data_IF_333500046216
#
_entry.id   IF_333500046216
#
_cell.length_a   1.000
_cell.length_b   1.000
_cell.length_c   1.000
_cell.angle_alpha   90.00
_cell.angle_beta   90.00
_cell.angle_gamma   90.00
#
_symmetry.space_group_name_H-M   'P 1'
#
loop_
_entity.id
_entity.type
_entity.pdbx_description
1 polymer ?
#
# COMPACT_ATOMS: atom_id res chain seq x y z
N UNK A 1 89.67 -14.36 -8.54
CA UNK A 1 90.58 -15.35 -9.34
C UNK A 1 89.17 -16.08 -9.12
N UNK A 2 89.21 -17.11 -10.40
CA UNK A 2 88.65 -18.24 -10.22
C UNK A 2 87.26 -18.37 -10.36
N UNK A 3 86.28 -18.43 -10.97
CA UNK A 3 85.18 -19.38 -11.42
C UNK A 3 85.51 -20.66 -12.20
N UNK A 4 84.52 -21.83 -12.35
CA UNK A 4 83.50 -21.49 -12.19
C UNK A 4 83.05 -22.78 -11.39
N UNK A 5 82.13 -23.76 -11.37
CA UNK A 5 81.22 -24.58 -12.37
C UNK A 5 80.26 -25.42 -11.26
N UNK A 6 78.74 -26.15 -11.56
CA UNK A 6 78.24 -26.24 -12.58
C UNK A 6 76.90 -27.13 -12.60
N UNK A 7 75.81 -26.97 -13.07
CA UNK A 7 74.86 -27.98 -13.49
C UNK A 7 74.46 -28.81 -12.04
N UNK A 8 72.74 -29.45 -12.42
CA UNK A 8 71.90 -29.58 -11.23
C UNK A 8 71.23 -31.04 -10.93
N UNK A 9 70.31 -31.24 -10.12
CA UNK A 9 69.28 -32.34 -10.02
C UNK A 9 68.87 -33.45 -8.51
N UNK A 10 67.51 -33.81 -8.72
CA UNK A 10 66.99 -34.53 -8.04
C UNK A 10 67.19 -35.35 -6.19
N UNK A 11 66.57 -35.00 -5.35
CA UNK A 11 65.32 -35.53 -5.03
C UNK A 11 64.84 -35.32 -3.94
N UNK A 12 64.09 -36.38 -3.34
CA UNK A 12 62.80 -35.64 -2.75
C UNK A 12 62.59 -35.13 -1.37
N UNK A 13 61.77 -34.68 -0.59
CA UNK A 13 61.12 -34.73 0.49
C UNK A 13 61.29 -35.76 1.77
N UNK A 14 61.28 -35.39 2.93
CA UNK A 14 59.70 -34.62 3.74
C UNK A 14 60.19 -33.90 5.12
N UNK A 15 58.68 -33.15 5.73
CA UNK A 15 58.34 -32.68 6.63
C UNK A 15 59.48 -32.13 7.73
N UNK A 16 59.44 -30.97 7.86
CA UNK A 16 59.16 -30.59 9.64
C UNK A 16 57.96 -30.49 10.29
N UNK A 17 57.98 -31.10 11.43
CA UNK A 17 56.94 -31.21 12.10
C UNK A 17 55.82 -29.97 12.65
N UNK A 18 54.56 -30.96 13.04
CA UNK A 18 53.32 -30.36 13.35
C UNK A 18 53.52 -28.64 14.31
N UNK A 19 52.84 -27.79 13.92
CA UNK A 19 52.38 -26.37 14.75
C UNK A 19 50.78 -26.60 15.20
N UNK A 20 50.50 -26.83 16.41
CA UNK A 20 49.09 -27.69 16.67
C UNK A 20 48.10 -25.81 16.80
N UNK A 21 47.71 -25.21 15.86
CA UNK A 21 46.68 -23.83 15.50
C UNK A 21 45.38 -24.52 15.79
N UNK A 22 45.17 -24.39 17.34
CA UNK A 22 43.86 -24.37 17.89
C UNK A 22 43.06 -23.69 16.92
N UNK A 23 41.56 -23.64 16.86
CA UNK A 23 40.73 -23.17 15.96
C UNK A 23 40.39 -21.98 16.92
N UNK A 24 40.24 -20.88 16.46
CA UNK A 24 39.48 -19.45 17.14
C UNK A 24 38.43 -19.84 16.88
N UNK A 25 37.22 -20.27 18.15
CA UNK A 25 36.14 -20.18 18.29
C UNK A 25 35.63 -18.71 18.19
N UNK A 26 34.93 -18.51 17.08
CA UNK A 26 34.73 -17.08 16.77
C UNK A 26 33.36 -17.05 17.14
N UNK A 27 32.81 -16.52 18.59
CA UNK A 27 31.33 -16.85 19.07
C UNK A 27 30.16 -15.59 18.48
N UNK A 28 29.77 -16.39 17.43
CA UNK A 28 28.62 -16.33 16.50
C UNK A 28 27.56 -16.24 16.98
N UNK A 29 26.68 -15.10 17.64
CA UNK A 29 25.38 -14.87 18.35
C UNK A 29 24.50 -14.85 17.11
N UNK A 30 23.83 -16.50 17.56
CA UNK A 30 22.91 -16.90 16.73
C UNK A 30 21.75 -15.82 16.91
N UNK A 31 21.09 -15.84 15.95
CA UNK A 31 19.96 -14.75 15.46
C UNK A 31 18.79 -14.88 16.00
N UNK A 32 18.56 -16.02 16.02
CA UNK A 32 17.18 -17.15 16.32
C UNK A 32 17.63 -18.61 16.90
N UNK A 33 16.40 -19.02 17.48
CA UNK A 33 16.61 -20.74 17.49
C UNK A 33 15.30 -21.09 16.53
N UNK A 34 15.39 -22.34 15.57
CA UNK A 34 14.17 -22.75 15.22
C UNK A 34 14.44 -24.32 15.03
N UNK A 35 13.21 -24.48 15.90
CA UNK A 35 12.93 -26.57 16.49
C UNK A 35 13.91 -26.42 17.59
N UNK A 36 14.82 -25.17 17.86
CA UNK A 36 15.63 -26.22 19.06
C UNK A 36 17.16 -25.80 18.23
N UNK A 37 17.32 -25.85 17.22
CA UNK A 37 18.35 -25.58 16.60
C UNK A 37 18.79 -24.29 16.25
N UNK A 38 20.63 -23.63 16.98
CA UNK A 38 20.90 -22.35 16.75
C UNK A 38 21.06 -21.83 15.57
N UNK A 39 20.57 -20.88 15.02
CA UNK A 39 20.30 -19.89 13.40
C UNK A 39 20.98 -18.75 13.42
N UNK A 40 22.62 -18.96 12.64
CA UNK A 40 23.99 -18.55 12.62
C UNK A 40 23.55 -17.46 11.31
N UNK A 41 22.92 -17.57 10.49
CA UNK A 41 22.09 -16.71 9.23
C UNK A 41 20.97 -16.95 9.27
N UNK A 42 20.45 -15.92 8.46
CA UNK A 42 19.03 -15.92 7.70
C UNK A 42 19.19 -16.68 6.46
N UNK A 43 18.43 -17.46 6.43
CA UNK A 43 18.70 -18.09 4.73
C UNK A 43 17.62 -17.28 3.79
N UNK A 44 18.38 -17.08 2.55
CA UNK A 44 17.40 -15.93 1.90
C UNK A 44 16.57 -16.27 0.86
N UNK A 45 15.95 -17.60 0.82
CA UNK A 45 14.79 -18.43 0.55
C UNK A 45 14.33 -19.09 1.44
N UNK A 46 13.96 -18.46 2.72
CA UNK A 46 12.91 -18.81 3.67
C UNK A 46 11.41 -19.39 3.35
N UNK A 47 11.78 -20.53 2.84
CA UNK A 47 10.63 -21.16 2.41
C UNK A 47 8.74 -21.15 3.52
N UNK A 48 7.70 -20.40 3.29
CA UNK A 48 6.78 -20.30 3.91
C UNK A 48 5.96 -21.43 3.77
N UNK A 49 5.28 -21.98 5.14
CA UNK A 49 4.54 -22.83 5.29
C UNK A 49 2.94 -22.47 4.92
N UNK A 50 2.35 -23.38 3.85
CA UNK A 50 0.93 -22.73 3.21
C UNK A 50 0.11 -22.31 4.60
N UNK A 51 0.15 -22.84 5.86
CA UNK A 51 -0.71 -22.23 7.36
C UNK A 51 0.01 -21.21 7.21
N UNK A 52 0.65 -20.44 6.89
CA UNK A 52 1.81 -19.28 7.57
C UNK A 52 1.49 -18.45 6.71
N UNK A 53 0.73 -18.46 5.19
CA UNK A 53 0.62 -17.69 4.33
C UNK A 53 -0.95 -17.38 4.25
N UNK A 54 -1.91 -18.33 5.53
CA UNK A 54 -3.56 -18.15 5.69
C UNK A 54 -3.57 -16.86 6.70
N UNK A 55 -2.27 -16.86 7.26
CA UNK A 55 -2.24 -15.22 8.41
C UNK A 55 -1.82 -14.22 7.77
N UNK A 56 -1.27 -14.07 6.54
CA UNK A 56 -0.72 -13.39 6.11
C UNK A 56 -1.47 -12.77 5.35
N UNK A 57 -2.79 -13.38 4.92
CA UNK A 57 -3.45 -12.56 3.27
C UNK A 57 -4.88 -12.01 4.56
N UNK A 58 -5.28 -12.05 5.49
CA UNK A 58 -5.98 -11.27 6.24
C UNK A 58 -5.46 -9.76 6.77
N UNK A 59 -4.16 -9.77 6.88
CA UNK A 59 -3.73 -8.10 6.76
C UNK A 59 -2.75 -7.44 5.41
N UNK A 60 -3.34 -7.57 4.68
CA UNK A 60 -2.74 -6.89 3.58
C UNK A 60 -4.57 -6.16 2.91
N UNK A 61 -4.26 -4.96 2.87
CA UNK A 61 -5.69 -4.03 2.30
C UNK A 61 -5.48 -3.86 1.22
N UNK A 62 -5.55 -4.78 0.56
CA UNK A 62 -5.92 -4.95 -1.14
C UNK A 62 -4.76 -4.93 -2.02
N UNK A 63 -5.70 -5.22 -3.14
CA UNK A 63 -4.55 -5.59 -4.34
C UNK A 63 -3.79 -5.02 -4.07
N UNK A 64 -3.67 -3.60 -4.46
CA UNK A 64 -1.95 -3.33 -4.32
C UNK A 64 -1.11 -3.45 -3.36
N UNK A 65 -1.53 -3.44 -2.05
CA UNK A 65 -0.38 -4.07 -1.55
C UNK A 65 0.13 -5.28 -1.11
N UNK A 66 -0.54 -6.02 -2.04
CA UNK A 66 0.03 -7.36 -2.07
C UNK A 66 0.84 -7.13 -3.10
N UNK A 67 0.84 -6.38 -4.10
CA UNK A 67 1.58 -6.01 -5.10
C UNK A 67 2.95 -5.19 -4.89
N UNK A 68 2.82 -4.04 -4.23
CA UNK A 68 4.07 -3.63 -3.46
C UNK A 68 4.87 -4.46 -2.06
N UNK A 69 4.01 -5.45 -1.67
CA UNK A 69 4.67 -6.43 -0.60
C UNK A 69 5.64 -7.46 -1.68
N UNK A 70 5.08 -8.08 -3.06
CA UNK A 70 5.86 -8.69 -3.96
C UNK A 70 6.59 -8.14 -4.80
N UNK A 71 6.75 -6.85 -5.20
CA UNK A 71 7.73 -6.20 -5.62
C UNK A 71 9.32 -5.64 -5.02
N UNK A 72 8.95 -5.67 -3.60
CA UNK A 72 9.47 -4.81 -1.93
C UNK A 72 10.71 -6.54 -1.85
N UNK A 73 9.98 -7.48 -1.75
CA UNK A 73 10.23 -8.90 -1.65
C UNK A 73 11.32 -9.65 -2.38
N UNK A 74 11.18 -8.87 -3.73
CA UNK A 74 12.17 -9.27 -4.59
C UNK A 74 13.31 -8.23 -5.10
N UNK A 75 13.20 -7.35 -4.30
CA UNK A 75 14.04 -5.67 -4.42
C UNK A 75 13.73 -5.67 -6.19
N UNK A 76 12.71 -5.98 -6.95
CA UNK A 76 12.00 -4.98 -8.27
C UNK A 76 12.31 -3.52 -7.64
N UNK A 77 12.68 -2.96 -8.63
CA UNK A 77 12.43 -1.28 -9.39
C UNK A 77 10.46 -1.25 -9.59
N UNK A 78 9.92 -0.63 -9.04
CA UNK A 78 8.73 0.02 -9.12
C UNK A 78 8.74 0.83 -10.51
N UNK A 79 9.75 1.15 -10.88
CA UNK A 79 9.65 1.86 -11.89
C UNK A 79 9.64 1.12 -13.22
N UNK A 80 10.15 -0.21 -13.14
CA UNK A 80 10.67 -1.46 -14.44
C UNK A 80 10.16 -2.78 -13.73
N UNK A 81 9.13 -3.12 -13.17
CA UNK A 81 8.31 -3.25 -13.08
C UNK A 81 8.32 -5.35 -14.27
N UNK A 82 9.02 -6.29 -13.33
CA UNK A 82 8.79 -7.37 -14.65
C UNK A 82 7.85 -8.27 -14.59
N UNK A 83 6.69 -7.38 -14.97
CA UNK A 83 5.96 -8.18 -15.06
C UNK A 83 5.14 -9.86 -15.20
N UNK A 84 6.48 -10.35 -15.86
CA UNK A 84 6.40 -11.88 -16.17
C UNK A 84 6.16 -12.76 -15.16
N UNK A 85 7.38 -12.26 -14.37
CA UNK A 85 7.24 -12.64 -12.88
C UNK A 85 6.11 -12.21 -11.67
N UNK A 86 5.66 -10.94 -11.91
CA UNK A 86 4.81 -10.54 -10.37
C UNK A 86 3.35 -10.84 -10.93
N UNK A 87 3.06 -10.97 -12.24
CA UNK A 87 1.65 -11.57 -12.48
C UNK A 87 1.70 -13.37 -12.23
N UNK A 88 2.76 -13.98 -12.25
CA UNK A 88 2.99 -15.14 -12.22
C UNK A 88 2.74 -15.60 -10.66
N UNK A 89 3.05 -14.87 -9.80
CA UNK A 89 2.78 -14.98 -8.40
C UNK A 89 1.92 -14.23 -7.56
N UNK A 90 1.49 -13.54 -8.38
CA UNK A 90 0.07 -12.75 -8.18
C UNK A 90 -1.02 -13.57 -7.96
N UNK A 91 -0.81 -14.54 -9.26
CA UNK A 91 -1.85 -15.42 -9.71
C UNK A 91 -1.92 -16.57 -8.36
N UNK A 92 -0.64 -16.77 -8.46
CA UNK A 92 -0.49 -18.48 -7.17
C UNK A 92 -1.18 -17.55 -6.12
N UNK A 93 -0.83 -16.58 -5.29
CA UNK A 93 -1.18 -16.19 -4.35
C UNK A 93 -2.85 -16.07 -4.35
N UNK A 94 -3.72 -15.65 -5.49
CA UNK A 94 -4.84 -14.93 -5.87
C UNK A 94 -5.85 -16.97 -6.16
N UNK A 95 -5.12 -17.98 -6.36
CA UNK A 95 -5.60 -19.00 -6.93
C UNK A 95 -5.55 -19.81 -5.49
N UNK A 96 -4.80 -19.54 -4.32
CA UNK A 96 -4.88 -19.84 -3.00
C UNK A 96 -5.79 -19.40 -1.84
N UNK A 97 -5.52 -17.96 -2.38
CA UNK A 97 -6.88 -17.39 -1.91
C UNK A 97 -8.18 -18.22 -2.23
N UNK A 98 -8.45 -18.36 -3.06
CA UNK A 98 -9.69 -18.89 -3.99
C UNK A 98 -10.25 -20.04 -3.58
N UNK A 99 -9.29 -20.46 -3.10
CA UNK A 99 -9.25 -22.15 -2.31
C UNK A 99 -9.60 -22.10 -0.90
N UNK A 100 -9.71 -21.14 -0.04
CA UNK A 100 -10.24 -20.63 1.15
C UNK A 100 -11.27 -19.95 1.25
N UNK A 101 -11.51 -18.94 0.42
CA UNK A 101 -12.45 -18.15 0.70
C UNK A 101 -12.72 -17.16 -0.80
N UNK A 102 -14.02 -17.39 -1.22
CA UNK A 102 -14.34 -17.12 -2.41
C UNK A 102 -14.43 -15.62 -2.54
N UNK A 103 -15.08 -15.22 -1.56
CA UNK A 103 -15.77 -13.60 -1.19
C UNK A 103 -14.93 -12.76 -1.37
N UNK A 104 -13.61 -13.04 -0.14
CA UNK A 104 -12.71 -12.03 -0.54
C UNK A 104 -11.29 -12.18 -1.27
N UNK A 105 -11.39 -13.46 -2.69
CA UNK A 105 -10.80 -13.33 -3.84
C UNK A 105 -11.46 -12.23 -4.90
N UNK A 106 -12.63 -11.82 -4.50
CA UNK A 106 -13.28 -11.13 -5.53
C UNK A 106 -12.70 -9.55 -6.15
N UNK A 107 -12.12 -9.18 -5.21
CA UNK A 107 -11.03 -7.58 -5.28
C UNK A 107 -10.01 -7.87 -5.90
N UNK A 108 -9.38 -9.02 -5.37
CA UNK A 108 -8.05 -9.49 -6.23
C UNK A 108 -8.05 -10.16 -7.76
N UNK A 109 -8.96 -10.92 -7.80
CA UNK A 109 -9.80 -11.03 -9.49
C UNK A 109 -9.43 -10.46 -10.51
N UNK A 110 -9.61 -9.01 -10.27
CA UNK A 110 -10.13 -7.44 -11.18
C UNK A 110 -8.30 -6.93 -11.56
N UNK A 111 -7.48 -7.38 -10.53
CA UNK A 111 -6.02 -6.98 -10.70
C UNK A 111 -5.73 -8.30 -11.34
N UNK A 112 -5.76 -9.33 -11.33
CA UNK A 112 -5.22 -11.01 -11.84
C UNK A 112 -5.42 -11.00 -13.23
N UNK A 113 -6.78 -9.58 -13.80
CA UNK A 113 -7.22 -9.67 -14.87
C UNK A 113 -6.20 -8.64 -16.01
N UNK A 114 -6.26 -7.75 -14.85
CA UNK A 114 -5.64 -6.57 -15.38
C UNK A 114 -4.04 -6.66 -15.76
N UNK A 115 -3.48 -7.55 -14.77
CA UNK A 115 -2.05 -8.18 -14.66
C UNK A 115 -1.66 -8.83 -15.77
N UNK A 116 -2.84 -9.54 -16.38
CA UNK A 116 -2.65 -10.34 -17.49
C UNK A 116 -2.53 -10.01 -18.47
N UNK A 117 -3.54 -8.91 -19.02
CA UNK A 117 -3.86 -7.95 -19.96
C UNK A 117 -2.37 -7.15 -20.22
N UNK A 118 -2.03 -6.30 -19.16
CA UNK A 118 -0.51 -5.59 -19.27
C UNK A 118 0.37 -6.49 -20.23
N UNK A 119 0.84 -7.87 -19.35
CA UNK A 119 1.12 -8.85 -19.73
C UNK A 119 1.21 -9.56 -20.88
N UNK A 120 0.18 -9.36 -21.32
CA UNK A 120 0.03 -9.68 -22.83
C UNK A 120 0.04 -8.94 -23.45
N UNK A 121 -0.42 -7.17 -23.53
CA UNK A 121 -0.29 -6.29 -24.03
C UNK A 121 1.42 -5.80 -24.44
N UNK A 122 2.50 -6.66 -23.41
CA UNK A 122 3.98 -6.02 -23.86
C UNK A 122 4.53 -7.28 -24.32
N UNK A 123 4.21 -8.30 -24.29
CA UNK A 123 4.41 -9.49 -25.39
C UNK A 123 4.31 -9.70 -27.06
N UNK A 124 3.17 -8.76 -27.03
CA UNK A 124 2.72 -8.52 -28.50
C UNK A 124 3.25 -7.40 -29.42
N UNK A 125 4.04 -8.07 -30.22
CA UNK A 125 4.45 -6.78 -31.09
C UNK A 125 3.63 -4.93 -31.11
N UNK A 126 4.14 -4.24 -31.00
CA UNK A 126 3.73 -2.90 -30.12
C UNK A 126 2.67 -2.62 -31.57
N UNK A 127 1.52 -1.94 -31.50
CA UNK A 127 0.95 -0.98 -32.56
C UNK A 127 1.81 0.45 -33.40
N UNK A 128 2.07 0.00 -34.49
CA UNK A 128 2.05 1.15 -35.48
C UNK A 128 1.47 2.66 -34.72
N UNK A 129 2.24 3.36 -33.67
CA UNK A 129 1.68 5.04 -33.46
C UNK A 129 1.67 5.53 -35.07
N UNK A 130 1.05 6.97 -34.81
CA UNK A 130 1.36 7.82 -36.12
C UNK A 130 2.36 7.96 -35.96
N UNK A 131 3.23 8.88 -36.84
CA UNK A 131 4.47 9.50 -37.66
C UNK A 131 4.56 10.37 -35.85
N UNK A 132 5.91 9.78 -35.11
CA UNK A 132 6.57 10.84 -34.29
C UNK A 132 6.01 10.23 -32.67
N UNK A 133 4.87 9.68 -32.83
CA UNK A 133 4.30 9.37 -30.88
C UNK A 133 5.39 7.75 -30.58
N UNK A 134 5.89 8.09 -29.56
CA UNK A 134 6.38 6.67 -28.89
C UNK A 134 4.91 6.15 -27.92
N UNK A 135 4.96 4.57 -28.23
CA UNK A 135 3.86 3.50 -27.52
C UNK A 135 3.55 4.11 -26.02
N UNK A 136 3.01 4.80 -25.29
CA UNK A 136 2.45 4.66 -24.24
C UNK A 136 2.89 3.15 -23.24
N UNK A 137 3.63 3.12 -22.10
CA UNK A 137 4.02 1.51 -21.83
C UNK A 137 2.77 1.24 -20.78
N UNK A 138 2.48 -0.03 -21.60
CA UNK A 138 1.09 -0.70 -20.61
C UNK A 138 0.90 -0.74 -19.25
N UNK A 139 2.36 -0.61 -18.49
CA UNK A 139 2.16 -0.86 -17.45
C UNK A 139 1.80 0.73 -16.43
N UNK A 140 2.07 1.91 -16.74
CA UNK A 140 2.30 3.15 -16.91
C UNK A 140 1.15 3.56 -15.44
N UNK A 141 -0.25 3.20 -15.89
CA UNK A 141 -1.24 3.40 -14.84
C UNK A 141 -0.90 2.36 -13.94
N UNK A 142 -0.89 1.20 -13.42
CA UNK A 142 -0.34 0.57 -12.83
C UNK A 142 0.65 0.79 -11.88
N UNK A 143 1.66 1.68 -12.38
CA UNK A 143 2.93 2.01 -11.62
C UNK A 143 2.25 3.22 -10.73
N UNK A 144 1.80 4.31 -11.72
CA UNK A 144 1.30 5.38 -11.02
C UNK A 144 0.09 5.46 -9.81
N UNK A 145 -0.46 3.73 -9.77
CA UNK A 145 -1.52 3.32 -8.65
C UNK A 145 -0.83 2.54 -7.53
N UNK A 146 0.21 2.00 -7.98
CA UNK A 146 1.28 1.71 -6.85
C UNK A 146 1.72 2.61 -6.06
N UNK A 147 2.24 3.82 -6.87
CA UNK A 147 3.42 5.12 -5.98
C UNK A 147 2.02 5.96 -5.67
N UNK A 148 1.01 5.93 -5.61
CA UNK A 148 0.16 7.00 -4.97
C UNK A 148 -0.16 6.05 -4.10
N UNK A 149 -0.95 4.89 -3.93
CA UNK A 149 -1.34 3.97 -2.26
C UNK A 149 0.13 3.88 -1.72
N UNK A 150 1.13 3.78 -2.04
CA UNK A 150 2.55 3.94 -1.24
C UNK A 150 2.40 5.31 -0.53
N UNK A 151 2.75 6.47 -1.49
CA UNK A 151 2.12 7.58 -0.57
C UNK A 151 1.37 8.17 -0.26
N UNK A 152 0.12 7.68 0.17
CA UNK A 152 -1.00 7.35 0.65
C UNK A 152 -0.61 6.63 2.03
N UNK A 153 -0.24 4.99 1.63
CA UNK A 153 -0.16 4.26 3.30
C UNK A 153 1.34 4.57 3.90
N UNK A 154 2.37 5.72 2.96
CA UNK A 154 3.62 6.13 4.01
C UNK A 154 2.85 7.71 4.62
N UNK A 155 1.64 8.32 4.25
CA UNK A 155 0.98 9.41 4.84
C UNK A 155 0.36 8.91 6.25
N UNK A 156 -0.26 7.56 5.71
CA UNK A 156 -0.84 7.23 7.00
C UNK A 156 -0.36 6.49 8.39
N UNK A 157 0.44 5.74 7.77
CA UNK A 157 1.49 5.31 9.31
C UNK A 157 2.30 6.68 9.90
N UNK A 158 2.55 7.74 9.36
CA UNK A 158 3.03 9.16 10.01
C UNK A 158 1.84 10.12 10.81
N UNK A 159 0.82 9.43 10.04
CA UNK A 159 -0.83 9.91 10.83
C UNK A 159 -0.83 9.33 12.22
N UNK A 160 -0.53 8.06 12.06
CA UNK A 160 -0.55 7.43 13.43
C UNK A 160 0.10 7.38 14.63
N UNK A 161 1.36 7.54 13.91
CA UNK A 161 2.56 8.22 15.08
C UNK A 161 2.18 9.68 15.86
N UNK A 162 1.35 10.49 15.39
CA UNK A 162 0.86 11.60 15.54
C UNK A 162 0.45 11.35 16.96
N UNK A 163 0.82 12.14 18.25
CA UNK A 163 0.47 11.83 19.69
C UNK A 163 -1.08 11.96 19.77
N UNK A 164 -2.11 11.05 19.91
CA UNK A 164 -3.74 11.13 20.16
C UNK A 164 -4.14 11.87 21.65
N UNK A 165 -5.20 13.02 21.41
CA UNK A 165 -5.85 13.36 22.46
C UNK A 165 -6.55 11.99 23.35
N UNK A 166 -6.82 11.60 24.89
CA UNK A 166 -7.09 10.59 25.12
C UNK A 166 -6.29 9.21 25.19
N UNK A 167 -5.10 9.37 24.40
CA UNK A 167 -4.52 7.88 24.11
C UNK A 167 -3.21 8.47 24.58
N UNK A 168 -2.26 9.64 24.03
CA UNK A 168 -0.72 9.38 24.24
C UNK A 168 -0.71 10.93 25.25
N UNK A 169 -1.74 11.88 25.43
CA UNK A 169 -1.56 13.43 26.24
C UNK A 169 -3.37 13.20 26.98
N UNK A 170 -3.55 13.94 27.40
CA UNK A 170 -5.00 14.62 28.38
C UNK A 170 -4.70 16.18 28.09
N UNK A 171 -5.96 16.62 28.30
CA UNK A 171 -5.77 18.53 28.28
C UNK A 171 -5.83 18.26 29.90
N UNK A 172 -5.17 18.83 30.81
CA UNK A 172 -5.30 19.20 31.99
C UNK A 172 -6.29 20.23 32.21
N UNK A 173 -7.85 20.26 32.81
CA UNK A 173 -8.81 20.95 32.76
C UNK A 173 -9.13 21.04 34.03
N UNK A 174 -7.76 22.85 34.56
CA UNK A 174 -7.95 23.03 36.53
C UNK A 174 -9.12 24.13 36.31
N UNK A 175 -9.98 23.48 37.10
CA UNK A 175 -11.25 24.43 37.09
C UNK A 175 -10.36 25.88 38.10
N UNK A 176 -10.48 26.44 37.64
CA UNK A 176 -9.68 28.39 38.29
C UNK A 176 -11.00 28.36 38.62
N UNK A 177 -11.10 28.77 40.60
CA UNK A 177 -12.51 29.80 40.85
C UNK A 177 -11.97 31.09 40.54
N UNK A 178 -12.38 31.29 38.75
CA UNK A 178 -12.07 33.03 38.46
C UNK A 178 -13.16 33.83 39.28
N UNK A 179 -13.26 34.21 40.13
CA UNK A 179 -13.36 35.56 41.05
C UNK A 179 -13.78 36.85 39.89
N UNK A 180 -13.42 35.95 38.72
CA UNK A 180 -13.51 37.51 37.78
C UNK A 180 -14.93 37.40 37.50
N UNK A 181 -15.85 39.09 37.79
CA UNK A 181 -16.55 39.20 37.41
C UNK A 181 -16.85 39.40 35.82
N UNK A 182 -17.56 38.88 35.86
CA UNK A 182 -17.75 38.77 33.54
C UNK A 182 -17.65 40.16 32.75
N UNK A 183 -16.41 40.01 32.68
CA UNK A 183 -15.65 41.29 31.82
C UNK A 183 -16.63 41.18 30.36
N UNK A 184 -18.61 41.50 30.54
CA UNK A 184 -19.04 41.41 29.27
C UNK A 184 -18.05 42.83 28.55
N UNK A 185 -18.01 42.33 26.87
CA UNK A 185 -17.37 43.53 26.15
C UNK A 185 -18.58 44.33 26.12
N UNK A 186 -17.99 45.96 25.86
CA UNK A 186 -18.89 46.48 25.42
C UNK A 186 -19.58 46.66 24.32
N UNK A 187 -20.77 46.62 24.40
CA UNK A 187 -21.69 46.36 23.34
C UNK A 187 -22.78 47.36 23.41
N UNK A 188 -22.40 47.68 22.24
CA UNK A 188 -23.51 49.03 21.66
C UNK A 188 -24.62 48.32 20.89
N UNK A 189 -26.12 49.37 21.77
CA UNK A 189 -27.66 48.64 21.26
C UNK A 189 -27.37 48.67 19.43
N UNK A 190 -26.99 49.12 18.83
CA UNK A 190 -26.18 48.79 17.33
C UNK A 190 -26.11 47.07 16.93
N UNK A 191 -25.10 47.04 17.78
CA UNK A 191 -24.12 45.43 17.12
C UNK A 191 -25.17 44.50 17.35
N UNK A 192 -26.54 44.88 19.08
CA UNK A 192 -27.60 43.70 19.46
C UNK A 192 -28.34 43.84 18.13
N UNK A 193 -28.59 44.80 17.78
CA UNK A 193 -29.76 45.26 16.33
C UNK A 193 -29.03 44.47 14.93
N UNK A 194 -27.93 44.67 14.80
CA UNK A 194 -27.41 43.95 13.83
C UNK A 194 -27.28 42.21 13.55
N UNK A 195 -26.63 41.84 14.62
CA UNK A 195 -27.02 40.30 15.37
C UNK A 195 -28.13 39.78 14.99
N UNK A 196 -29.60 40.66 15.54
CA UNK A 196 -31.01 40.43 15.06
C UNK A 196 -31.24 40.48 13.84
N UNK A 197 -30.70 41.45 12.98
CA UNK A 197 -31.17 41.59 11.81
C UNK A 197 -30.70 40.11 11.37
N UNK A 198 -29.04 39.98 11.33
CA UNK A 198 -28.18 38.67 10.71
C UNK A 198 -29.06 37.33 11.16
N UNK A 199 -29.70 37.22 12.08
CA UNK A 199 -30.19 35.59 12.72
C UNK A 199 -31.84 35.99 11.97
N UNK A 200 -32.42 36.69 11.84
CA UNK A 200 -33.70 37.23 10.73
C UNK A 200 -33.56 36.58 9.43
N UNK A 201 -31.76 37.11 8.78
CA UNK A 201 -32.05 36.58 7.19
C UNK A 201 -31.38 35.43 7.13
N UNK A 202 -30.96 34.48 8.34
CA UNK A 202 -30.55 33.51 8.29
C UNK A 202 -31.76 32.68 8.47
N UNK A 203 -32.80 32.92 9.32
CA UNK A 203 -33.81 31.95 9.50
C UNK A 203 -35.19 32.03 8.13
N UNK A 204 -34.83 33.18 7.51
CA UNK A 204 -35.19 33.28 5.94
C UNK A 204 -34.75 32.24 4.56
N UNK A 205 -33.53 32.31 4.98
CA UNK A 205 -32.62 31.41 3.90
C UNK A 205 -32.97 29.78 4.44
N UNK A 206 -33.29 29.52 5.76
CA UNK A 206 -33.59 28.36 5.89
C UNK A 206 -35.31 27.90 5.86
N UNK A 207 -35.84 28.40 5.04
CA UNK A 207 -36.89 28.04 4.19
C UNK A 207 -37.09 26.67 3.88
N UNK A 208 -36.96 25.36 3.97
CA UNK A 208 -37.22 24.23 3.29
C UNK A 208 -38.51 24.04 2.76
N UNK A 209 -37.69 24.43 0.79
CA UNK A 209 -38.96 23.95 -0.12
C UNK A 209 -39.34 22.52 0.29
N UNK A 210 -40.74 22.19 0.62
CA UNK A 210 -40.84 20.69 0.95
C UNK A 210 -41.17 20.89 -1.13
N UNK A 211 -41.06 19.74 -1.35
CA UNK A 211 -41.04 19.07 -2.79
C UNK A 211 -42.11 17.98 -2.02
N UNK A 212 -43.10 18.25 -1.80
CA UNK A 212 -44.33 16.77 -2.43
C UNK A 212 -44.40 16.13 -3.85
N UNK A 213 -43.83 14.91 -3.37
CA UNK A 213 -43.72 14.08 -4.23
C UNK A 213 -45.28 14.07 -5.25
N UNK A 214 -45.70 14.61 -6.34
CA UNK A 214 -47.31 14.22 -6.91
C UNK A 214 -46.98 12.63 -6.97
N UNK A 215 -47.76 11.79 -6.38
CA UNK A 215 -48.29 10.16 -6.64
C UNK A 215 -48.95 10.52 -7.29
N UNK A 216 -48.52 10.40 -8.58
CA UNK A 216 -49.29 10.61 -9.95
C UNK A 216 -49.46 8.97 -10.29
N UNK A 217 -50.58 8.64 -10.59
CA UNK A 217 -50.67 7.10 -10.89
C UNK A 217 -50.24 6.18 -12.01
N UNK A 218 -49.67 5.40 -12.03
CA UNK A 218 -49.00 4.80 -13.18
C UNK A 218 -50.02 4.99 -14.64
N UNK A 219 -51.13 4.81 -14.54
CA UNK A 219 -51.99 5.07 -15.31
C UNK A 219 -51.85 6.37 -15.88
N UNK A 220 -51.81 7.41 -15.14
CA UNK A 220 -51.95 8.73 -15.66
C UNK A 220 -50.22 8.90 -16.38
N UNK A 221 -49.59 8.46 -15.63
CA UNK A 221 -48.32 9.02 -16.22
C UNK A 221 -48.30 7.96 -17.71
N UNK A 222 -48.75 7.16 -17.97
CA UNK A 222 -48.45 6.50 -19.29
C UNK A 222 -49.54 7.47 -20.30
N UNK A 223 -50.60 7.95 -19.64
CA UNK A 223 -51.37 8.64 -20.75
C UNK A 223 -51.39 9.69 -20.56
N UNK A 224 -50.17 10.71 -20.18
CA UNK A 224 -49.18 11.78 -20.53
C UNK A 224 -48.12 11.85 -21.40
N UNK A 225 -47.92 10.35 -21.11
CA UNK A 225 -46.73 9.91 -22.56
C UNK A 225 -47.10 9.40 -23.64
N UNK A 226 -48.46 8.69 -23.81
CA UNK A 226 -48.72 8.53 -25.03
C UNK A 226 -49.25 9.65 -25.83
N UNK A 227 -50.15 11.13 -24.76
CA UNK A 227 -50.89 11.75 -25.18
C UNK A 227 -49.30 13.08 -25.97
N UNK A 228 -48.32 13.19 -25.41
CA UNK A 228 -47.07 13.58 -25.92
C UNK A 228 -46.92 12.88 -26.99
N UNK A 229 -46.48 11.66 -27.03
CA UNK A 229 -46.39 10.51 -28.31
C UNK A 229 -46.91 10.83 -29.81
N UNK A 230 -48.32 10.94 -29.73
CA UNK A 230 -49.88 11.49 -30.21
C UNK A 230 -49.88 12.76 -30.97
N UNK A 231 -48.91 13.52 -30.05
CA UNK A 231 -48.86 14.99 -30.49
C UNK A 231 -47.59 15.14 -31.46
N UNK A 232 -47.01 14.24 -32.27
CA UNK A 232 -46.34 14.80 -33.69
C UNK A 232 -46.51 13.67 -34.90
#
# INVERSE_FOLDING_TARGET
MNHPESTPGLMLEPTPASAEVLPEVVDHVAVARLYGEPLFALPQDLYIPPDALEVFLEAFEGPLDLLLYLIRKQNFNILDIPMAAVTRQYLSYVDEIRARNLELAAEYLLMAAMLIEIKSRMLLPPKKTAEGEEPEDPRAELVRRLLEYEQMKLASARLAELPQYGRDFLKAQVYVEQALKPRFPDVALVDIQQAWQDILRRAKLVQHHKITREELSVREHMSLVLKKLQGR
#
